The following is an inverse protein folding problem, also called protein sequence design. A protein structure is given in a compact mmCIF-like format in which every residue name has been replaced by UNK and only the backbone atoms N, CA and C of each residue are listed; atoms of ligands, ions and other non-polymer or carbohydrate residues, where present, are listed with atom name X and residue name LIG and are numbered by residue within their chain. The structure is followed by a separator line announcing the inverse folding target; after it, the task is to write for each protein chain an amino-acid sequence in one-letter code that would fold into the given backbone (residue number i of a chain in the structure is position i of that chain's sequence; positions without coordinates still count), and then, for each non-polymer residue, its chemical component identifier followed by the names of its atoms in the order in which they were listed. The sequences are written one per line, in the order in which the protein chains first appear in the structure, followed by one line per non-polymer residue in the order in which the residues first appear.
data_IF_365748808337
#
_entry.id   IF_365748808337
#
_cell.length_a   1.000
_cell.length_b   1.000
_cell.length_c   1.000
_cell.angle_alpha   90.00
_cell.angle_beta   90.00
_cell.angle_gamma   90.00
#
_symmetry.space_group_name_H-M   'P 1'
#
loop_
_entity.id
_entity.type
_entity.pdbx_description
1 polymer ?
#
# COMPACT_ATOMS: atom_id res chain seq x y z
N UNK A 1 -10.74 5.61 27.79
CA UNK A 1 -9.60 5.96 28.51
C UNK A 1 -8.52 5.78 27.76
N UNK A 2 -7.70 6.46 27.13
CA UNK A 2 -6.32 6.37 26.61
C UNK A 2 -5.35 6.28 28.23
N UNK A 3 -4.69 5.33 28.66
CA UNK A 3 -3.81 5.12 29.97
C UNK A 3 -2.35 5.45 29.37
N UNK A 4 -2.53 6.99 29.38
CA UNK A 4 -0.71 7.24 29.07
C UNK A 4 -0.17 7.27 29.59
N UNK A 5 0.47 5.73 30.02
CA UNK A 5 1.71 5.31 30.12
C UNK A 5 2.81 6.56 29.60
N UNK A 6 3.94 6.94 30.39
CA UNK A 6 5.02 7.70 29.86
C UNK A 6 6.01 6.90 29.32
N UNK A 7 5.97 5.45 29.85
CA UNK A 7 6.71 4.33 29.01
C UNK A 7 6.51 3.71 27.47
N UNK A 8 5.17 4.32 27.15
CA UNK A 8 4.15 3.94 26.43
C UNK A 8 5.24 4.07 24.26
N UNK A 9 6.09 5.19 24.57
CA UNK A 9 6.44 6.05 23.87
C UNK A 9 8.60 5.29 23.65
N UNK A 10 8.57 5.23 24.72
CA UNK A 10 10.08 3.94 25.48
C UNK A 10 9.90 2.80 23.99
N UNK A 11 8.68 2.13 24.74
CA UNK A 11 8.43 0.50 24.10
C UNK A 11 8.17 0.77 22.44
N UNK A 12 7.46 1.76 21.68
CA UNK A 12 7.09 2.20 20.55
C UNK A 12 8.63 2.27 19.80
N UNK A 13 9.69 2.87 20.56
CA UNK A 13 11.05 3.27 19.64
C UNK A 13 11.48 1.80 19.75
N UNK A 14 11.66 0.66 20.84
CA UNK A 14 12.04 0.04 21.18
C UNK A 14 12.15 -1.69 19.96
N UNK A 15 10.28 -1.41 20.12
CA UNK A 15 9.64 -2.51 19.19
C UNK A 15 9.95 -1.98 17.65
N UNK A 16 9.79 -0.80 17.38
CA UNK A 16 10.41 -0.15 16.05
C UNK A 16 11.61 -0.48 15.73
N UNK A 17 12.34 -0.16 16.49
CA UNK A 17 14.05 -0.71 16.14
C UNK A 17 14.48 -1.93 15.92
N UNK A 18 13.89 -2.70 17.01
CA UNK A 18 13.81 -3.97 17.34
C UNK A 18 13.54 -4.86 15.68
N UNK A 19 11.82 -3.92 15.02
CA UNK A 19 11.58 -4.89 13.66
C UNK A 19 12.45 -4.31 12.54
N UNK A 20 13.12 -2.92 12.68
CA UNK A 20 13.83 -2.40 11.93
C UNK A 20 15.29 -3.50 11.46
N UNK A 21 15.60 -3.84 13.05
CA UNK A 21 17.06 -4.64 12.76
C UNK A 21 16.36 -6.17 11.96
N UNK A 22 15.27 -6.62 12.36
CA UNK A 22 15.00 -7.62 11.51
C UNK A 22 14.90 -7.31 10.09
N UNK A 23 14.42 -6.59 9.92
CA UNK A 23 14.14 -5.96 8.37
C UNK A 23 15.44 -5.84 7.61
N UNK A 24 16.39 -5.21 8.25
CA UNK A 24 17.56 -5.03 7.53
C UNK A 24 18.61 -6.32 7.50
N UNK A 25 18.26 -7.15 8.47
CA UNK A 25 18.86 -8.07 8.04
C UNK A 25 18.67 -9.24 7.33
N UNK A 26 17.21 -9.37 7.48
CA UNK A 26 16.46 -10.05 6.45
C UNK A 26 16.46 -9.65 4.73
N UNK A 27 16.48 -8.16 4.47
CA UNK A 27 16.84 -7.79 3.39
C UNK A 27 18.53 -7.53 2.47
N UNK A 28 19.13 -8.15 3.18
CA UNK A 28 21.04 -7.96 2.60
C UNK A 28 21.16 -9.20 1.45
N UNK A 29 19.92 -9.87 1.55
CA UNK A 29 20.83 -10.77 0.48
C UNK A 29 19.45 -11.34 -0.16
N UNK A 30 18.33 -11.03 -0.31
CA UNK A 30 16.73 -10.68 -0.71
C UNK A 30 16.88 -10.94 -2.41
N UNK A 31 16.90 -11.81 -3.26
CA UNK A 31 16.47 -12.26 -4.57
C UNK A 31 14.90 -12.86 -4.61
N UNK A 32 14.75 -12.35 -5.57
CA UNK A 32 12.67 -13.01 -5.99
C UNK A 32 13.03 -14.14 -6.15
N UNK A 33 13.60 -15.04 -6.33
CA UNK A 33 13.56 -16.65 -6.22
C UNK A 33 13.29 -16.86 -4.39
N UNK A 34 13.93 -16.26 -3.60
CA UNK A 34 14.15 -16.27 -1.91
C UNK A 34 12.93 -16.03 -1.70
N UNK A 35 11.80 -15.02 -2.15
CA UNK A 35 11.29 -14.34 -1.87
C UNK A 35 10.08 -15.14 -1.79
N UNK A 36 9.99 -16.68 -2.44
CA UNK A 36 8.54 -17.08 -2.86
C UNK A 36 8.24 -17.78 -1.53
N UNK A 37 9.24 -18.08 -0.94
CA UNK A 37 8.68 -19.23 0.25
C UNK A 37 7.71 -17.55 1.13
N UNK A 38 9.11 -16.76 1.98
CA UNK A 38 8.08 -15.63 2.54
C UNK A 38 6.89 -15.28 2.29
N UNK A 39 6.93 -15.09 1.17
CA UNK A 39 5.43 -14.63 0.10
C UNK A 39 4.48 -15.35 0.51
N UNK A 40 4.87 -16.30 0.08
CA UNK A 40 3.63 -17.46 0.73
C UNK A 40 3.20 -17.73 2.06
N UNK A 41 3.98 -17.66 2.76
CA UNK A 41 3.58 -17.62 4.20
C UNK A 41 2.92 -16.70 4.36
N UNK A 42 3.53 -15.37 4.16
CA UNK A 42 2.90 -14.23 4.21
C UNK A 42 1.64 -14.29 3.75
N UNK A 43 1.23 -14.79 2.73
CA UNK A 43 -0.27 -14.74 2.10
C UNK A 43 -0.95 -15.88 3.06
N UNK A 44 -0.96 -16.82 3.57
CA UNK A 44 -1.17 -17.99 4.58
C UNK A 44 -1.69 -17.18 5.72
N UNK A 45 -0.55 -16.77 6.48
CA UNK A 45 -0.67 -16.26 7.83
C UNK A 45 -1.75 -14.98 7.19
N UNK A 46 -1.94 -13.96 6.23
CA UNK A 46 -3.35 -13.08 5.58
C UNK A 46 -4.37 -13.90 5.89
N UNK A 47 -4.35 -14.96 5.02
CA UNK A 47 -5.85 -15.52 4.76
C UNK A 47 -6.47 -16.07 6.08
N UNK A 48 -5.24 -16.57 6.90
CA UNK A 48 -5.82 -16.99 8.33
C UNK A 48 -6.05 -15.78 9.37
N UNK A 49 -5.75 -14.50 9.42
CA UNK A 49 -5.70 -13.58 10.01
C UNK A 49 -7.36 -13.11 9.43
N UNK A 50 -7.56 -12.90 8.05
CA UNK A 50 -8.47 -12.72 7.49
C UNK A 50 -9.67 -13.68 7.76
N UNK A 51 -9.19 -14.57 7.71
CA UNK A 51 -10.58 -15.81 8.04
C UNK A 51 -11.14 -15.58 9.51
N UNK A 52 -9.87 -14.89 10.58
CA UNK A 52 -10.57 -14.87 12.03
C UNK A 52 -11.42 -13.69 11.78
N UNK A 53 -11.16 -12.48 11.57
CA UNK A 53 -11.77 -11.58 11.29
C UNK A 53 -12.94 -11.54 10.64
N UNK A 54 -13.49 -12.27 9.90
CA UNK A 54 -14.73 -12.77 9.35
C UNK A 54 -15.51 -13.63 10.36
N UNK A 55 -14.88 -14.39 10.97
CA UNK A 55 -15.55 -15.49 12.16
C UNK A 55 -15.94 -14.27 13.11
N UNK A 56 -15.07 -13.37 13.45
CA UNK A 56 -15.89 -12.50 14.85
C UNK A 56 -16.58 -11.27 13.45
N UNK A 57 -16.79 -10.76 13.01
CA UNK A 57 -17.82 -10.29 12.28
C UNK A 57 -19.21 -10.90 12.88
N UNK A 58 -19.42 -12.15 11.69
CA UNK A 58 -19.78 -13.03 11.54
C UNK A 58 -20.62 -13.48 13.39
N UNK A 59 -19.67 -13.42 13.76
CA UNK A 59 -20.28 -13.93 15.12
C UNK A 59 -20.97 -13.15 16.23
N UNK A 60 -20.42 -11.51 16.08
CA UNK A 60 -20.16 -10.89 16.50
C UNK A 60 -21.81 -9.96 16.90
N UNK A 61 -22.70 -10.34 16.08
CA UNK A 61 -23.68 -9.43 15.23
C UNK A 61 -23.77 -8.62 14.63
N UNK A 62 -24.13 -8.28 13.72
CA UNK A 62 -24.24 -7.48 12.77
C UNK A 62 -25.40 -6.46 12.70
N UNK A 63 -24.98 -4.86 13.21
CA UNK A 63 -25.53 -4.23 13.14
C UNK A 63 -26.89 -3.84 12.34
N UNK A 64 -27.70 -3.50 12.17
CA UNK A 64 -28.96 -2.90 11.62
C UNK A 64 -28.21 -1.63 10.46
N UNK A 65 -28.48 -2.42 9.14
CA UNK A 65 -27.90 -0.57 8.10
C UNK A 65 -28.98 0.30 8.47
N UNK A 66 -30.35 0.12 8.71
CA UNK A 66 -30.94 1.32 8.31
C UNK A 66 -30.51 2.87 10.01
N UNK A 67 -29.99 1.92 10.75
CA UNK A 67 -29.02 2.80 11.80
C UNK A 67 -28.22 3.98 12.12
N UNK A 68 -27.15 3.00 10.68
CA UNK A 68 -26.15 3.76 10.00
C UNK A 68 -26.20 5.02 9.38
N UNK A 69 -25.48 5.83 9.65
CA UNK A 69 -25.54 7.20 8.65
C UNK A 69 -25.24 6.85 7.38
N UNK A 70 -26.31 7.25 6.63
CA UNK A 70 -25.99 6.95 5.00
C UNK A 70 -24.91 7.91 4.28
N UNK A 71 -24.48 8.98 4.92
CA UNK A 71 -23.78 9.80 4.08
C UNK A 71 -22.59 10.15 5.48
N UNK A 72 -20.95 10.54 4.53
CA UNK A 72 -20.10 11.07 5.70
C UNK A 72 -20.12 12.26 4.62
N UNK A 73 -19.00 13.17 5.47
CA UNK A 73 -18.10 14.32 5.41
C UNK A 73 -17.64 14.84 3.80
N UNK A 74 -17.80 15.64 3.08
CA UNK A 74 -17.03 15.87 1.73
C UNK A 74 -15.78 15.65 1.77
N UNK A 75 -14.95 15.85 3.18
CA UNK A 75 -13.32 15.83 3.07
C UNK A 75 -13.10 14.20 3.64
N UNK A 76 -14.07 13.83 4.54
CA UNK A 76 -13.90 12.50 4.83
C UNK A 76 -13.62 11.88 3.24
N UNK A 77 -14.19 11.77 2.39
CA UNK A 77 -14.79 10.97 0.78
C UNK A 77 -13.61 11.34 0.60
N UNK A 78 -13.03 12.65 0.17
CA UNK A 78 -11.79 12.82 -0.12
C UNK A 78 -10.79 12.53 0.44
N UNK A 79 -10.41 11.78 1.64
CA UNK A 79 -9.32 10.66 2.43
C UNK A 79 -9.74 9.42 1.53
N UNK A 80 -11.19 8.85 1.88
CA UNK A 80 -11.08 7.92 1.34
C UNK A 80 -10.80 7.20 -0.29
N UNK A 81 -11.15 8.65 -0.76
CA UNK A 81 -10.79 8.23 -2.34
C UNK A 81 -8.94 7.63 -2.53
N UNK A 82 -7.94 8.91 -2.07
CA UNK A 82 -6.83 8.26 -1.66
C UNK A 82 -7.04 6.85 -1.37
N UNK A 83 -7.29 6.50 -0.29
CA UNK A 83 -7.08 5.14 0.59
C UNK A 83 -7.60 3.89 -0.96
N UNK A 84 -8.45 4.40 -1.38
CA UNK A 84 -8.79 3.56 -2.41
C UNK A 84 -8.23 3.50 -3.37
N UNK A 85 -7.61 4.60 -4.22
CA UNK A 85 -6.51 4.27 -5.20
C UNK A 85 -5.32 3.62 -5.05
N UNK A 86 -4.74 3.87 -3.00
CA UNK A 86 -3.84 3.14 -2.77
C UNK A 86 -3.89 1.63 -2.84
N UNK A 87 -4.96 1.41 -2.42
CA UNK A 87 -5.30 -0.17 -1.77
C UNK A 87 -5.43 -0.91 -3.52
N UNK A 88 -5.24 -0.35 -4.74
CA UNK A 88 -5.22 -1.40 -5.81
C UNK A 88 -3.29 -0.80 -7.12
N UNK A 89 -2.71 -0.21 -5.85
CA UNK A 89 -1.99 0.47 -6.45
C UNK A 89 -0.77 -1.08 -6.53
N UNK A 90 -0.41 -1.79 -7.77
CA UNK A 90 0.10 -2.56 -7.56
C UNK A 90 1.01 -2.79 -9.07
N UNK A 91 1.35 -1.86 -9.67
CA UNK A 91 2.05 -1.43 -10.96
C UNK A 91 3.28 -1.68 -10.79
N UNK A 92 3.95 -0.88 -9.56
CA UNK A 92 5.54 -0.97 -9.71
C UNK A 92 6.19 -2.99 -9.70
N UNK A 93 5.01 -3.87 -9.20
CA UNK A 93 4.97 -4.82 -8.81
C UNK A 93 4.96 -5.98 -10.22
N UNK A 94 3.80 -4.98 -11.04
CA UNK A 94 3.37 -5.83 -12.17
C UNK A 94 4.58 -6.48 -13.18
N UNK A 95 5.31 -5.54 -13.49
CA UNK A 95 6.26 -5.74 -14.52
C UNK A 95 7.62 -6.76 -13.93
N UNK A 96 7.78 -6.64 -12.55
CA UNK A 96 8.94 -7.62 -12.21
C UNK A 96 8.27 -8.86 -11.99
N UNK A 97 6.67 -9.56 -11.83
CA UNK A 97 5.95 -10.89 -11.45
C UNK A 97 6.31 -10.96 -13.31
N UNK A 98 5.47 -10.34 -14.10
CA UNK A 98 4.77 -10.58 -15.65
C UNK A 98 6.33 -11.66 -15.68
N UNK A 99 7.70 -10.57 -15.84
CA UNK A 99 8.58 -10.94 -16.26
C UNK A 99 9.24 -12.80 -15.55
N UNK A 100 8.83 -12.82 -14.67
CA UNK A 100 9.05 -14.01 -13.53
C UNK A 100 8.25 -15.24 -14.18
N UNK A 101 7.21 -14.96 -14.82
CA UNK A 101 5.87 -15.89 -15.20
C UNK A 101 6.57 -17.07 -16.40
N UNK A 102 5.86 -18.07 -15.75
CA UNK A 102 6.23 -19.37 -16.94
C UNK A 102 5.58 -19.08 -18.71
N UNK A 103 4.57 -18.23 -18.58
CA UNK A 103 3.87 -17.73 -19.58
C UNK A 103 3.45 -16.13 -19.44
N UNK A 104 3.98 -15.42 -19.26
CA UNK A 104 4.23 -14.12 -19.65
C UNK A 104 2.71 -13.08 -20.16
N UNK A 105 2.11 -13.72 -21.07
CA UNK A 105 1.16 -13.50 -22.18
C UNK A 105 0.01 -13.48 -21.04
N UNK A 106 -0.23 -14.54 -20.49
CA UNK A 106 -1.16 -14.79 -19.36
C UNK A 106 -1.69 -14.12 -18.50
N UNK A 107 -0.94 -13.25 -18.15
CA UNK A 107 -0.48 -11.90 -17.47
C UNK A 107 -1.91 -10.79 -17.22
N UNK A 108 -2.06 -10.45 -18.63
CA UNK A 108 -2.67 -9.53 -19.05
C UNK A 108 -4.05 -9.81 -19.89
N UNK A 109 -4.10 -11.55 -19.79
CA UNK A 109 -5.71 -11.91 -20.59
C UNK A 109 -6.49 -11.84 -20.16
N UNK A 110 -7.48 -12.19 -20.17
CA UNK A 110 -8.80 -11.48 -20.01
C UNK A 110 -9.18 -12.45 -18.73
N UNK A 111 -8.87 -13.37 -18.72
CA UNK A 111 -8.80 -13.50 -17.15
C UNK A 111 -7.84 -14.55 -16.48
N UNK A 112 -6.75 -13.13 -17.05
CA UNK A 112 -5.22 -13.38 -16.84
C UNK A 112 -5.04 -13.16 -15.10
N UNK A 113 -3.68 -13.24 -14.98
CA UNK A 113 -3.47 -13.23 -13.83
C UNK A 113 -3.94 -11.91 -13.12
N UNK A 114 -3.51 -11.07 -13.64
CA UNK A 114 -3.96 -9.47 -12.94
C UNK A 114 -5.42 -9.48 -12.81
N UNK A 115 -5.89 -9.80 -13.91
CA UNK A 115 -7.41 -9.28 -13.63
C UNK A 115 -8.24 -9.99 -12.86
N UNK A 116 -8.00 -11.55 -12.89
CA UNK A 116 -8.29 -12.09 -11.57
C UNK A 116 -8.26 -11.81 -10.24
N UNK A 117 -6.73 -11.06 -9.91
CA UNK A 117 -6.16 -10.73 -8.34
C UNK A 117 -6.92 -9.51 -7.85
N UNK A 118 -6.70 -8.44 -9.58
CA UNK A 118 -8.27 -7.76 -9.15
C UNK A 118 -9.55 -7.50 -8.54
N UNK A 119 -10.18 -8.24 -8.94
CA UNK A 119 -11.28 -8.85 -8.96
C UNK A 119 -11.53 -9.60 -7.51
N UNK A 120 -10.95 -10.35 -7.34
CA UNK A 120 -10.85 -11.10 -5.81
C UNK A 120 -10.04 -9.90 -4.94
N UNK A 121 -9.30 -8.98 -5.04
CA UNK A 121 -9.06 -8.06 -3.85
C UNK A 121 -9.99 -7.13 -3.98
N UNK A 122 -10.82 -7.03 -4.75
CA UNK A 122 -12.01 -5.74 -4.41
C UNK A 122 -13.17 -6.47 -3.88
N UNK A 123 -13.78 -7.72 -4.19
CA UNK A 123 -14.49 -8.53 -3.44
C UNK A 123 -13.73 -8.65 -2.00
N UNK A 124 -12.85 -8.57 -1.99
CA UNK A 124 -12.30 -9.05 -0.17
C UNK A 124 -12.12 -7.65 0.46
N UNK A 125 -12.13 -6.60 0.01
CA UNK A 125 -11.60 -5.22 0.38
C UNK A 125 -13.27 -4.88 0.43
N UNK A 126 -14.33 -5.14 -0.61
CA UNK A 126 -15.61 -4.83 -0.03
C UNK A 126 -16.51 -5.30 1.25
N UNK A 127 -16.66 -6.99 1.04
CA UNK A 127 -16.58 -7.09 1.90
C UNK A 127 -16.04 -6.99 3.44
N UNK A 128 -14.70 -6.82 3.79
CA UNK A 128 -14.22 -6.26 4.89
C UNK A 128 -14.93 -5.37 5.22
N UNK A 129 -14.73 -4.06 4.49
CA UNK A 129 -15.68 -2.45 4.52
C UNK A 129 -16.88 -2.40 4.83
N UNK A 130 -17.75 -3.43 4.23
CA UNK A 130 -18.72 -3.69 4.48
C UNK A 130 -19.76 -3.88 5.47
N UNK A 131 -19.12 -5.51 5.99
CA UNK A 131 -19.42 -6.21 7.22
C UNK A 131 -18.52 -5.41 8.47
N UNK A 132 -17.27 -5.01 8.43
CA UNK A 132 -16.94 -4.11 8.94
C UNK A 132 -17.52 -2.79 9.60
N UNK A 133 -17.89 -2.00 8.71
CA UNK A 133 -18.51 -0.80 9.61
C UNK A 133 -19.88 -1.02 9.75
N UNK A 134 -20.71 -2.49 9.44
CA UNK A 134 -21.65 -3.01 9.64
C UNK A 134 -21.86 -3.52 10.67
N UNK A 135 -20.56 -4.18 11.82
CA UNK A 135 -20.79 -4.30 12.71
C UNK A 135 -19.70 -3.22 13.79
N UNK A 136 -19.22 -2.36 13.57
CA UNK A 136 -18.03 -1.43 14.74
C UNK A 136 -19.33 -0.26 14.18
N UNK A 137 -19.90 0.11 13.44
CA UNK A 137 -20.03 1.89 12.81
C UNK A 137 -19.11 3.02 13.00
N UNK A 138 -20.08 3.86 13.65
CA UNK A 138 -18.65 4.89 13.73
C UNK A 138 -17.31 5.06 14.87
N UNK A 139 -17.30 3.87 15.62
CA UNK A 139 -16.09 3.11 16.45
C UNK A 139 -15.44 2.52 16.06
N UNK A 140 -15.18 2.53 14.33
CA UNK A 140 -14.48 1.44 13.72
C UNK A 140 -13.07 2.43 13.65
N UNK A 141 -12.25 1.67 14.16
CA UNK A 141 -10.70 2.40 14.41
C UNK A 141 -10.01 2.68 12.31
N UNK A 142 -9.20 3.25 12.41
CA UNK A 142 -8.37 2.69 11.28
C UNK A 142 -7.82 1.62 11.09
N UNK A 143 -7.46 0.98 11.64
CA UNK A 143 -7.55 -0.34 11.53
C UNK A 143 -8.17 -1.41 12.30
N UNK A 144 -9.02 -2.43 11.34
CA UNK A 144 -10.14 -3.51 12.27
C UNK A 144 -9.60 -4.17 12.98
N UNK A 145 -8.18 -4.74 12.46
CA UNK A 145 -7.25 -5.37 13.88
C UNK A 145 -7.05 -4.85 15.24
N UNK A 146 -7.81 -3.02 15.78
CA UNK A 146 -7.45 -2.58 16.78
C UNK A 146 -9.37 -3.05 17.32
N UNK A 147 -9.96 -2.87 16.34
CA UNK A 147 -11.40 -2.95 17.10
C UNK A 147 -11.34 -4.59 17.40
N UNK A 148 -10.57 -5.64 17.31
CA UNK A 148 -10.87 -7.21 17.78
C UNK A 148 -10.49 -7.20 19.07
N UNK A 149 -11.00 -7.76 20.18
CA UNK A 149 -10.95 -8.09 21.10
C UNK A 149 -9.66 -8.96 21.49
N UNK A 150 -8.50 -9.18 22.13
CA UNK A 150 -7.67 -9.96 22.42
C UNK A 150 -8.21 -11.06 23.15
N UNK A 151 -9.01 -11.90 23.13
CA UNK A 151 -9.67 -13.11 23.19
C UNK A 151 -8.76 -14.40 23.04
N UNK A 152 -9.00 -15.12 23.64
CA UNK A 152 -7.73 -16.71 23.69
C UNK A 152 -7.79 -16.73 21.78
N UNK A 153 -9.00 -16.77 21.02
CA UNK A 153 -8.43 -16.99 19.53
C UNK A 153 -8.10 -15.94 18.99
N UNK A 154 -8.58 -15.03 19.09
CA UNK A 154 -8.23 -13.41 18.45
C UNK A 154 -7.08 -12.76 18.71
N UNK A 155 -6.62 -13.09 19.84
CA UNK A 155 -4.96 -13.00 20.00
C UNK A 155 -4.36 -12.91 19.14
N UNK A 156 -4.48 -13.69 18.32
CA UNK A 156 -3.89 -14.69 17.16
C UNK A 156 -3.50 -13.60 15.64
N UNK A 157 -4.65 -12.83 15.33
CA UNK A 157 -4.77 -12.00 14.70
C UNK A 157 -3.89 -11.27 14.32
N UNK A 158 -3.76 -10.32 15.59
CA UNK A 158 -2.54 -9.15 15.80
C UNK A 158 -1.17 -10.13 14.76
N UNK A 159 -0.30 -10.97 15.80
CA UNK A 159 0.78 -11.66 14.83
C UNK A 159 0.69 -11.92 13.84
N UNK A 160 -0.15 -12.50 13.42
CA UNK A 160 -0.46 -12.91 11.88
C UNK A 160 -0.31 -12.65 11.06
N UNK A 161 -0.85 -10.73 11.20
CA UNK A 161 -0.60 -9.59 10.31
C UNK A 161 0.64 -9.07 10.41
N UNK A 162 1.28 -9.28 11.69
CA UNK A 162 2.26 -8.74 11.87
C UNK A 162 3.19 -9.28 10.90
N UNK A 163 3.15 -10.65 11.08
CA UNK A 163 4.16 -11.80 10.25
C UNK A 163 4.17 -11.63 8.63
N UNK A 164 2.75 -11.59 8.33
CA UNK A 164 2.60 -10.88 6.81
C UNK A 164 2.76 -9.77 6.34
N UNK A 165 3.28 -8.91 7.54
CA UNK A 165 3.52 -7.50 6.77
C UNK A 165 5.05 -7.50 6.87
N UNK A 166 5.22 -8.00 7.76
CA UNK A 166 7.39 -7.93 7.75
C UNK A 166 7.40 -8.88 6.67
N UNK A 167 7.01 -10.05 6.44
CA UNK A 167 7.56 -10.91 5.24
C UNK A 167 7.23 -10.07 4.06
N UNK A 168 5.80 -9.42 3.83
CA UNK A 168 5.32 -8.75 2.27
C UNK A 168 6.46 -7.29 2.02
N UNK A 169 6.61 -7.35 3.35
CA UNK A 169 7.42 -5.93 3.48
C UNK A 169 9.17 -6.05 2.48
N UNK A 170 9.63 -7.34 2.47
CA UNK A 170 10.39 -8.10 2.17
C UNK A 170 10.37 -7.73 0.79
N UNK A 171 9.41 -7.67 0.08
CA UNK A 171 8.92 -8.21 -1.49
C UNK A 171 8.68 -6.71 -1.85
N UNK A 172 7.97 -5.89 -1.65
CA UNK A 172 7.93 -3.98 -1.82
C UNK A 172 9.04 -3.77 -2.35
N UNK A 173 9.47 -4.09 -1.03
CA UNK A 173 11.43 -3.57 -0.90
C UNK A 173 12.28 -3.49 -1.81
N UNK A 174 11.62 -5.28 -2.56
CA UNK A 174 12.59 -5.25 -3.53
C UNK A 174 12.69 -4.17 -5.32
N UNK A 175 11.75 -3.98 -5.12
CA UNK A 175 11.49 -2.87 -6.23
C UNK A 175 12.25 -1.52 -6.30
N UNK A 176 12.03 -0.91 -5.22
CA UNK A 176 13.17 -0.14 -4.65
C UNK A 176 14.65 -0.01 -4.88
N UNK A 177 15.00 -1.51 -3.85
CA UNK A 177 16.49 -1.44 -4.24
C UNK A 177 17.35 -1.92 -5.26
N UNK A 178 16.16 -2.17 -6.53
CA UNK A 178 16.67 -2.69 -7.69
C UNK A 178 16.74 -1.26 -9.04
N UNK A 179 15.76 -0.24 -8.63
CA UNK A 179 15.77 0.89 -8.98
C UNK A 179 16.39 1.77 -8.56
N UNK A 180 17.48 1.79 -7.45
CA UNK A 180 18.22 2.68 -6.73
C UNK A 180 19.48 1.74 -6.99
N UNK A 181 19.30 0.49 -6.97
CA UNK A 181 20.40 -0.40 -7.33
C UNK A 181 21.12 0.15 -9.14
N UNK A 182 20.37 0.06 -9.87
CA UNK A 182 20.43 0.70 -11.08
C UNK A 182 21.33 2.22 -11.13
N UNK A 183 20.60 2.93 -10.58
CA UNK A 183 20.63 4.88 -10.21
C UNK A 183 22.27 4.82 -10.00
N UNK A 184 22.65 3.72 -9.17
CA UNK A 184 23.92 3.82 -8.54
C UNK A 184 24.85 3.84 -9.36
N UNK A 185 24.37 2.96 -10.43
CA UNK A 185 25.53 1.99 -11.20
C UNK A 185 25.54 3.28 -12.84
N UNK A 186 24.94 4.29 -12.47
CA UNK A 186 25.09 5.68 -13.40
C UNK A 186 25.81 6.65 -12.59
N UNK A 187 26.35 6.63 -11.30
CA UNK A 187 26.90 7.41 -10.38
C UNK A 187 28.54 6.77 -10.81
N UNK A 188 29.48 7.81 -11.20
CA UNK A 188 30.93 7.19 -11.45
C UNK A 188 31.99 6.34 -10.42
N UNK A 189 31.35 6.96 -9.26
CA UNK A 189 32.04 6.62 -8.12
C UNK A 189 32.24 5.27 -7.90
N UNK A 190 30.44 4.89 -7.90
CA UNK A 190 29.73 3.75 -7.69
C UNK A 190 30.80 2.61 -8.95
N UNK A 191 30.49 3.22 -9.41
CA UNK A 191 30.81 1.94 -11.01
C UNK A 191 32.48 1.75 -11.40
N UNK A 192 33.42 2.71 -10.64
CA UNK A 192 34.69 2.33 -10.78
C UNK A 192 35.10 1.75 -9.39
N UNK A 193 34.48 1.95 -8.73
CA UNK A 193 34.45 1.09 -7.31
C UNK A 193 34.69 -0.35 -7.30
N UNK A 194 35.25 -1.02 -6.70
CA UNK A 194 35.54 -2.69 -6.60
C UNK A 194 34.43 -3.35 -6.53
N UNK A 195 34.31 -4.85 -7.07
CA UNK A 195 33.62 -5.65 -7.04
C UNK A 195 32.69 -6.04 -5.64
N UNK A 196 33.91 -5.97 -4.66
CA UNK A 196 33.49 -5.92 -2.83
C UNK A 196 33.02 -4.69 -2.51
N UNK A 197 33.67 -3.19 -3.29
CA UNK A 197 33.04 -2.18 -2.60
C UNK A 197 31.40 -2.09 -3.20
N UNK A 198 31.59 -2.06 -4.38
CA UNK A 198 29.90 -1.81 -4.75
C UNK A 198 28.70 -2.87 -3.94
N UNK A 199 29.53 -4.15 -3.53
CA UNK A 199 28.59 -5.23 -2.89
C UNK A 199 28.14 -4.33 -1.47
N UNK A 200 28.87 -3.97 -0.78
CA UNK A 200 28.82 -2.90 0.49
C UNK A 200 28.19 -1.24 0.02
N UNK A 201 28.45 -0.71 -1.14
CA UNK A 201 27.39 0.51 -1.40
C UNK A 201 25.91 -0.12 -1.26
N UNK A 202 25.93 -1.27 -2.24
CA UNK A 202 24.26 -2.00 -2.47
C UNK A 202 23.82 -2.17 -0.88
N UNK A 203 24.08 -2.46 -0.08
CA UNK A 203 23.99 -2.91 1.13
C UNK A 203 23.58 -1.99 2.06
N UNK A 204 24.60 -0.67 1.94
CA UNK A 204 24.52 0.76 2.46
C UNK A 204 23.26 1.32 2.17
N UNK A 205 22.76 1.65 1.08
CA UNK A 205 21.85 1.64 -0.04
C UNK A 205 20.66 1.43 0.53
N UNK A 206 20.77 -0.33 0.66
CA UNK A 206 19.35 -0.62 1.65
C UNK A 206 19.06 -0.14 2.76
N UNK A 207 20.31 0.00 3.49
CA UNK A 207 19.80 0.45 5.03
C UNK A 207 19.85 2.12 4.97
N UNK A 208 19.75 2.23 4.53
CA UNK A 208 19.46 4.21 3.70
C UNK A 208 17.91 4.17 4.09
N UNK A 209 17.40 3.15 2.73
CA UNK A 209 16.07 3.27 1.96
C UNK A 209 15.24 2.77 3.57
N UNK A 210 15.84 1.81 4.00
CA UNK A 210 14.43 1.10 5.04
C UNK A 210 14.53 2.30 6.47
N UNK A 211 15.90 2.74 6.88
CA UNK A 211 15.87 3.94 7.60
C UNK A 211 15.18 4.61 7.40
N UNK A 212 14.74 5.30 6.15
CA UNK A 212 14.28 6.55 5.23
C UNK A 212 12.54 5.61 5.92
N UNK A 213 12.38 4.76 5.26
CA UNK A 213 10.91 4.26 5.72
C UNK A 213 10.44 4.18 7.29
N UNK A 214 11.22 4.11 7.92
CA UNK A 214 10.99 3.86 9.22
C UNK A 214 10.74 5.70 10.10
N UNK A 215 11.76 6.50 9.39
CA UNK A 215 11.78 7.37 9.76
C UNK A 215 10.42 8.36 9.32
N UNK A 216 9.64 8.18 8.32
CA UNK A 216 8.45 8.49 7.75
C UNK A 216 7.62 8.25 8.42
N UNK A 217 7.62 6.45 9.08
CA UNK A 217 6.55 6.06 10.01
C UNK A 217 6.89 6.77 11.18
N UNK A 218 8.15 7.08 11.31
CA UNK A 218 7.58 7.84 13.07
C UNK A 218 7.10 9.50 13.22
N UNK A 219 7.36 10.17 11.89
CA UNK A 219 6.94 11.72 11.56
C UNK A 219 5.56 11.36 11.23
N UNK A 220 4.87 10.38 10.96
CA UNK A 220 2.99 10.00 10.53
C UNK A 220 2.34 8.88 11.64
N UNK A 221 2.41 9.14 13.24
CA UNK A 221 1.60 8.31 13.38
C UNK A 221 0.17 7.55 12.90
N UNK A 222 -0.33 7.92 12.28
CA UNK A 222 -1.80 8.00 11.70
C UNK A 222 -1.75 7.01 10.15
N UNK A 223 -2.38 6.06 10.37
CA UNK A 223 -2.10 5.14 9.44
C UNK A 223 -3.04 5.47 7.91
N UNK A 224 -3.98 5.53 8.24
CA UNK A 224 -5.29 6.09 7.39
C UNK A 224 -4.48 7.29 6.48
N UNK A 225 -3.96 8.34 7.54
CA UNK A 225 -4.00 9.36 6.48
C UNK A 225 -2.45 9.37 5.77
N UNK A 226 -1.63 8.41 6.13
CA UNK A 226 -0.26 8.16 5.14
C UNK A 226 -0.68 7.28 4.13
N UNK A 227 -2.13 6.29 4.02
CA UNK A 227 -2.09 5.63 3.16
C UNK A 227 -3.21 6.92 2.64
N UNK A 228 -3.98 7.70 2.81
CA UNK A 228 -4.40 8.65 2.53
C UNK A 228 -4.05 9.26 1.30
N UNK A 229 -2.38 10.07 1.72
CA UNK A 229 -1.32 10.77 0.96
C UNK A 229 -0.96 9.95 0.00
N UNK A 230 -0.39 8.66 0.54
CA UNK A 230 0.24 7.95 -0.65
C UNK A 230 -0.07 7.31 -2.09
N UNK A 231 -1.88 7.81 -1.56
CA UNK A 231 -2.67 7.05 -2.48
C UNK A 231 -3.35 8.44 -3.53
N UNK A 232 -2.89 9.64 -2.42
CA UNK A 232 -3.44 10.89 -3.22
C UNK A 232 -2.03 11.32 -4.37
N UNK A 233 -1.38 11.34 -3.63
CA UNK A 233 0.06 11.80 -4.52
C UNK A 233 0.92 11.16 -5.17
N UNK A 234 1.42 9.68 -4.60
CA UNK A 234 2.12 8.60 -5.30
C UNK A 234 1.07 8.07 -6.50
N UNK A 235 0.38 7.48 -6.15
CA UNK A 235 -0.72 6.07 -6.52
C UNK A 235 -1.36 7.16 -7.62
N UNK A 236 -2.04 7.93 -7.29
CA UNK A 236 -2.82 8.74 -8.69
C UNK A 236 -1.95 9.20 -9.52
N UNK A 237 -0.45 9.49 -9.61
CA UNK A 237 0.41 10.05 -10.15
C UNK A 237 1.03 8.80 -11.19
N UNK A 238 1.42 8.07 -10.73
CA UNK A 238 2.14 6.79 -11.29
C UNK A 238 0.77 5.85 -12.00
N UNK A 239 -0.17 5.83 -11.44
CA UNK A 239 -1.93 4.82 -12.21
C UNK A 239 -2.37 5.71 -12.85
N UNK A 240 -2.30 6.99 -12.49
CA UNK A 240 -3.78 7.94 -13.08
C UNK A 240 -3.37 8.96 -14.32
N UNK A 241 -2.14 9.68 -13.67
CA UNK A 241 -1.72 10.21 -14.36
C UNK A 241 -0.55 9.95 -15.95
N UNK A 242 0.47 9.18 -15.21
CA UNK A 242 1.64 8.81 -16.02
C UNK A 242 1.09 7.44 -17.30
N UNK A 243 0.21 6.74 -16.91
CA UNK A 243 -0.14 6.16 -18.08
C UNK A 243 -0.62 6.40 -19.18
N UNK A 244 -1.93 7.24 -18.85
CA UNK A 244 -2.78 7.58 -20.10
C UNK A 244 -2.58 9.05 -20.93
N UNK A 245 -1.08 9.76 -19.89
CA UNK A 245 -0.29 10.19 -20.73
C UNK A 245 0.52 9.96 -21.69
N UNK A 246 1.08 8.93 -21.36
CA UNK A 246 2.23 7.70 -22.33
C UNK A 246 1.39 7.33 -23.48
N UNK A 247 0.27 6.88 -23.23
CA UNK A 247 -0.92 5.94 -24.17
C UNK A 247 -1.14 7.36 -25.15
N UNK A 248 -1.42 8.32 -24.92
CA UNK A 248 -2.05 9.50 -25.71
C UNK A 248 -0.48 10.23 -26.60
N UNK A 249 0.21 9.89 -25.72
CA UNK A 249 1.82 10.47 -26.60
C UNK A 249 2.11 9.40 -27.76
N UNK A 250 2.04 8.06 -27.46
CA UNK A 250 2.21 7.24 -28.01
C UNK A 250 1.33 6.57 -29.31
N UNK A 251 0.25 6.93 -28.99
CA UNK A 251 -1.22 6.55 -30.26
C UNK A 251 -1.37 7.77 -30.82
N UNK A 252 -0.39 9.21 -30.66
CA UNK A 252 -0.48 10.17 -31.19
C UNK A 252 -0.50 10.27 -32.98
N UNK A 253 0.57 9.91 -33.37
CA UNK A 253 1.12 9.62 -34.13
C UNK A 253 0.21 8.73 -35.52
N UNK A 254 -0.66 8.04 -34.53
CA UNK A 254 -1.41 6.90 -35.53
C UNK A 254 -2.78 7.15 -35.21
N UNK A 255 -3.43 8.57 -35.19
CA UNK A 255 -4.53 9.22 -34.69
C UNK A 255 -5.38 8.80 -35.96
N UNK A 256 -5.22 9.05 -37.13
CA UNK A 256 -5.78 9.06 -38.32
C UNK A 256 -6.08 7.61 -38.40
N UNK A 257 -5.97 6.13 -38.30
CA UNK A 257 -5.91 5.11 -38.75
C UNK A 257 -6.77 4.50 -37.41
N UNK A 258 -7.01 5.02 -36.25
CA UNK A 258 -7.65 4.27 -35.10
C UNK A 258 -9.07 4.98 -35.54
N UNK A 259 -10.39 4.02 -35.36
CA UNK A 259 -11.60 4.74 -35.57
C UNK A 259 -11.90 5.46 -34.32
N UNK A 260 -12.85 6.52 -34.69
CA UNK A 260 -12.73 7.43 -33.04
C UNK A 260 -12.41 8.05 -32.14
N UNK A 261 -10.95 7.73 -32.94
CA UNK A 261 -9.76 8.30 -31.65
C UNK A 261 -9.89 9.39 -31.00
N UNK A 262 -10.73 10.46 -31.07
CA UNK A 262 -11.42 11.23 -30.36
C UNK A 262 -12.21 11.09 -29.03
N UNK A 263 -13.12 9.99 -29.32
CA UNK A 263 -13.99 9.71 -28.57
C UNK A 263 -13.34 8.47 -27.31
N UNK A 264 -13.21 7.42 -28.50
CA UNK A 264 -12.20 6.34 -27.69
C UNK A 264 -11.10 6.77 -26.67
N UNK A 265 -10.07 7.64 -27.52
CA UNK A 265 -8.49 7.30 -26.79
C UNK A 265 -8.61 8.71 -25.68
N UNK A 266 -8.70 9.58 -26.85
CA UNK A 266 -8.80 11.26 -26.12
C UNK A 266 -9.72 11.62 -24.60
N UNK A 267 -11.07 11.03 -24.99
CA UNK A 267 -11.73 11.23 -23.84
C UNK A 267 -12.09 10.11 -22.88
N UNK A 268 -11.52 8.87 -22.92
CA UNK A 268 -10.58 8.46 -21.62
C UNK A 268 -9.72 8.38 -21.09
N UNK A 269 -9.03 8.65 -21.55
CA UNK A 269 -7.19 9.20 -21.08
C UNK A 269 -7.90 10.83 -20.47
N UNK A 270 -8.57 11.31 -20.74
CA UNK A 270 -8.90 12.44 -20.16
C UNK A 270 -9.92 12.57 -18.89
N UNK A 271 -10.57 11.82 -19.04
CA UNK A 271 -11.27 11.21 -17.70
C UNK A 271 -10.33 10.75 -16.75
N UNK A 272 -9.65 9.72 -17.16
CA UNK A 272 -8.86 9.21 -16.54
C UNK A 272 -7.61 10.69 -15.72
N UNK A 273 -7.10 11.27 -16.29
CA UNK A 273 -6.33 12.45 -16.08
C UNK A 273 -6.98 12.92 -14.93
N UNK A 274 -8.71 13.22 -14.98
CA UNK A 274 -9.54 14.28 -14.76
C UNK A 274 -9.88 13.67 -13.36
N UNK A 275 -9.97 12.66 -13.43
CA UNK A 275 -9.87 11.64 -11.86
C UNK A 275 -8.81 11.89 -11.44
N UNK A 276 -7.52 11.52 -12.13
CA UNK A 276 -6.24 11.30 -11.28
C UNK A 276 -5.89 12.30 -10.34
N UNK A 277 -6.15 14.02 -10.94
CA UNK A 277 -6.06 15.19 -10.82
C UNK A 277 -7.05 15.56 -9.50
N UNK A 278 -8.21 15.37 -9.82
CA UNK A 278 -9.10 15.76 -8.87
C UNK A 278 -8.70 14.66 -7.62
N UNK A 279 -8.14 13.42 -7.66
CA UNK A 279 -8.05 12.69 -6.28
C UNK A 279 -6.54 13.08 -5.52
N UNK A 280 -5.65 13.60 -6.34
CA UNK A 280 -4.26 14.57 -5.86
C UNK A 280 -4.91 15.39 -5.44
N UNK A 281 -5.55 16.30 -5.99
CA UNK A 281 -6.02 17.65 -5.17
C UNK A 281 -6.09 17.44 -3.92
N UNK A 282 -7.28 16.91 -4.03
CA UNK A 282 -8.49 16.52 -3.09
C UNK A 282 -7.93 15.89 -1.53
N UNK A 283 -7.45 14.79 -2.53
CA UNK A 283 -6.69 13.76 -0.98
C UNK A 283 -5.66 14.28 -0.18
N UNK A 284 -4.63 14.84 -1.16
CA UNK A 284 -3.79 15.75 -0.61
C UNK A 284 -4.02 17.21 0.42
N UNK A 285 -4.77 17.80 0.04
CA UNK A 285 -5.03 18.83 0.36
C UNK A 285 -6.11 18.32 1.95
N UNK A 286 -6.67 17.44 1.83
CA UNK A 286 -7.77 16.78 2.80
C UNK A 286 -6.18 16.12 3.67
N UNK A 287 -6.03 15.54 3.32
CA UNK A 287 -5.17 14.97 4.34
C UNK A 287 -3.89 15.95 4.76
N UNK A 288 -3.03 16.85 4.28
CA UNK A 288 -2.44 17.71 5.19
C UNK A 288 -2.72 18.27 5.85
N UNK A 289 -3.79 18.94 5.52
CA UNK A 289 -5.21 19.89 6.47
C UNK A 289 -5.05 19.01 8.08
N UNK A 290 -5.61 18.11 7.71
CA UNK A 290 -5.46 16.89 8.72
C UNK A 290 -4.43 16.60 10.00
N UNK A 291 -3.27 16.38 9.07
CA UNK A 291 -1.95 16.21 9.64
C UNK A 291 -1.65 17.85 10.17
N UNK A 292 -1.68 18.55 9.56
CA UNK A 292 -1.45 20.22 10.59
C UNK A 292 -2.51 20.26 12.16
N UNK A 293 -3.42 19.69 11.52
CA UNK A 293 -4.68 19.70 12.67
C UNK A 293 -4.19 19.05 13.74
N UNK A 294 -3.64 17.60 13.70
CA UNK A 294 -3.14 16.64 14.84
C UNK A 294 -1.83 17.03 15.09
N UNK A 295 -0.69 17.88 14.30
CA UNK A 295 0.68 18.44 14.80
C UNK A 295 -0.02 19.25 15.71
N UNK A 296 -0.77 20.29 15.50
CA UNK A 296 -1.28 21.72 16.38
C UNK A 296 -1.85 20.72 17.54
N UNK A 297 -2.48 20.06 17.70
CA UNK A 297 -3.61 19.73 18.93
C UNK A 297 -2.66 18.91 19.82
N UNK A 298 -2.05 17.83 19.01
CA UNK A 298 -1.10 17.11 19.76
C UNK A 298 0.04 17.38 20.44
N UNK A 299 0.45 19.06 20.59
CA UNK A 299 1.41 20.11 21.00
C UNK A 299 0.73 20.60 22.45
N UNK A 300 -0.28 20.66 22.91
CA UNK A 300 -0.97 20.83 24.32
C UNK A 300 -1.56 19.52 25.27
#
# INVERSE_FOLDING_TARGET
MESTWPGSYSNLNLIGFVVILLIVMLNIKISIRILSIPSAVAMVSTIAGLTLIFIYLFTSGLGDPSTLPSHTSFHEVCIALGIFIFTFEGVALALPIRNHMHCPDEFVATFGVLNASMVITACLCLMIGFFGYLCFGNDILSSITYNIPSTVVYIAVKPLFVLAIILSYLLQFYVPAVIFGRLMLKMRWHRMSSPEQQSINRKIMRVVLILFTYAVAMLVPHLDLMLSLLGSVSSSALSLLVPPVVELIHLWPDRQQISHFYLTVVTKNALLLLVGLFSAICGTAATVIQIITVLRNGGE
#
